data_IF_213217475498
#
_entry.id   IF_213217475498
#
_cell.length_a   1.000
_cell.length_b   1.000
_cell.length_c   1.000
_cell.angle_alpha   90.00
_cell.angle_beta   90.00
_cell.angle_gamma   90.00
#
_symmetry.space_group_name_H-M   'P 1'
#
loop_
_entity.id
_entity.type
_entity.pdbx_description
1 polymer ?
#
# COMPACT_ATOMS: atom_id res chain seq x y z
N UNK A 1 -7.01 -41.42 85.96
CA UNK A 1 -6.03 -40.38 85.34
C UNK A 1 -5.92 -41.28 83.62
N UNK A 2 -6.50 -40.22 82.60
CA UNK A 2 -7.24 -40.50 81.42
C UNK A 2 -5.66 -40.16 80.34
N UNK A 3 -4.73 -40.96 79.57
CA UNK A 3 -4.26 -40.85 78.39
C UNK A 3 -4.73 -41.94 77.63
N UNK A 4 -4.88 -41.95 76.18
CA UNK A 4 -4.32 -42.78 75.19
C UNK A 4 -5.75 -42.51 74.19
N UNK A 5 -6.08 -41.52 73.32
CA UNK A 5 -6.66 -41.45 72.15
C UNK A 5 -6.22 -40.74 71.25
N UNK A 6 -4.94 -40.19 70.75
CA UNK A 6 -4.53 -39.72 69.63
C UNK A 6 -3.47 -40.19 68.63
N UNK A 7 -3.69 -41.12 67.50
CA UNK A 7 -3.49 -41.13 66.71
C UNK A 7 -4.05 -42.18 65.31
N UNK A 8 -4.57 -41.44 64.96
CA UNK A 8 -5.36 -42.18 63.10
C UNK A 8 -5.70 -41.32 62.19
N UNK A 9 -5.59 -39.99 62.11
CA UNK A 9 -5.51 -39.03 61.09
C UNK A 9 -4.59 -38.50 60.44
N UNK A 10 -3.56 -38.28 60.18
CA UNK A 10 -2.57 -37.90 59.57
C UNK A 10 -1.79 -38.48 58.08
N UNK A 11 -2.47 -39.69 57.83
CA UNK A 11 -2.20 -40.40 56.35
C UNK A 11 -2.78 -40.10 55.53
N UNK A 12 -4.16 -39.76 55.44
CA UNK A 12 -5.12 -39.36 53.86
C UNK A 12 -4.91 -38.19 53.31
N UNK A 13 -4.47 -36.83 54.72
CA UNK A 13 -4.01 -35.79 53.73
C UNK A 13 -2.67 -35.35 53.11
N UNK A 14 -1.72 -36.25 53.24
CA UNK A 14 -0.27 -36.52 52.11
C UNK A 14 -0.71 -36.95 50.85
N UNK A 15 -1.39 -38.08 50.68
CA UNK A 15 -1.79 -38.54 49.66
C UNK A 15 -2.43 -38.13 48.73
N UNK A 16 -3.47 -37.07 49.29
CA UNK A 16 -4.72 -36.01 48.62
C UNK A 16 -3.85 -35.16 48.15
N UNK A 17 -3.01 -34.71 48.70
CA UNK A 17 -1.69 -33.79 48.16
C UNK A 17 -0.70 -34.08 47.10
N UNK A 18 -0.16 -35.08 47.24
CA UNK A 18 0.65 -35.99 46.39
C UNK A 18 -0.27 -36.11 44.79
N UNK A 19 -1.10 -36.27 45.22
CA UNK A 19 -2.44 -36.67 43.87
C UNK A 19 -2.93 -35.16 43.35
N UNK A 20 -2.85 -34.27 44.03
CA UNK A 20 -3.57 -32.97 43.39
C UNK A 20 -2.09 -32.24 42.61
N UNK A 21 -0.84 -32.28 43.27
CA UNK A 21 -0.06 -31.93 42.91
C UNK A 21 0.53 -33.08 41.53
N UNK A 22 0.43 -34.28 41.62
CA UNK A 22 0.76 -35.32 39.99
C UNK A 22 -0.63 -34.24 39.73
N UNK A 23 -1.99 -34.12 39.27
CA UNK A 23 -2.99 -33.39 38.76
C UNK A 23 -2.26 -32.07 37.91
N UNK A 24 -1.76 -31.34 39.02
CA UNK A 24 -1.32 -30.13 38.29
C UNK A 24 -0.69 -30.22 37.26
N UNK A 25 1.15 -31.02 37.34
CA UNK A 25 1.50 -31.07 36.84
C UNK A 25 1.04 -32.02 35.53
N UNK A 26 0.22 -32.57 35.79
CA UNK A 26 -0.23 -33.28 34.39
C UNK A 26 -1.36 -32.36 33.52
N UNK A 27 -1.37 -31.20 33.88
CA UNK A 27 -2.54 -30.22 33.33
C UNK A 27 -1.87 -29.50 32.86
N UNK A 28 -0.58 -28.38 33.46
CA UNK A 28 0.33 -28.25 33.08
C UNK A 28 0.71 -28.69 31.60
N UNK A 29 1.81 -29.82 31.61
CA UNK A 29 2.18 -30.60 30.80
C UNK A 29 1.25 -30.79 29.53
N UNK A 30 0.35 -31.27 29.50
CA UNK A 30 -1.25 -30.96 28.53
C UNK A 30 -1.18 -29.75 27.69
N UNK A 31 -1.45 -28.60 28.67
CA UNK A 31 -1.11 -27.09 28.06
C UNK A 31 -0.53 -26.62 27.48
N UNK A 32 0.95 -27.05 28.00
CA UNK A 32 2.10 -27.37 27.05
C UNK A 32 2.45 -27.76 25.63
N UNK A 33 1.72 -29.07 25.33
CA UNK A 33 1.76 -29.52 24.66
C UNK A 33 0.56 -28.71 23.30
N UNK A 34 -0.34 -28.67 23.84
CA UNK A 34 -1.65 -27.75 23.21
C UNK A 34 -0.78 -26.88 23.00
N UNK A 35 -0.16 -26.14 23.21
CA UNK A 35 0.55 -24.72 22.70
C UNK A 35 1.44 -25.11 22.00
N UNK A 36 2.28 -26.21 22.66
CA UNK A 36 3.32 -26.40 21.48
C UNK A 36 2.40 -27.04 19.97
N UNK A 37 2.02 -28.01 20.08
CA UNK A 37 1.08 -28.35 18.73
C UNK A 37 0.76 -27.06 18.04
N UNK A 38 -0.42 -26.14 18.58
CA UNK A 38 -1.00 -25.18 18.03
C UNK A 38 0.45 -24.25 17.58
N UNK A 39 1.30 -23.78 17.89
CA UNK A 39 2.40 -23.37 17.32
C UNK A 39 2.75 -23.92 15.81
N UNK A 40 3.40 -25.48 15.83
CA UNK A 40 3.41 -26.14 14.95
C UNK A 40 2.35 -26.46 13.53
N UNK A 41 0.73 -26.29 14.02
CA UNK A 41 0.01 -26.47 12.96
C UNK A 41 0.51 -24.72 12.29
N UNK A 42 0.04 -24.38 12.74
CA UNK A 42 0.67 -22.83 12.73
C UNK A 42 1.34 -22.75 11.61
N UNK A 43 2.88 -23.18 11.90
CA UNK A 43 3.66 -22.97 10.77
C UNK A 43 3.24 -23.95 9.77
N UNK A 44 2.85 -24.80 9.77
CA UNK A 44 2.77 -25.50 8.65
C UNK A 44 1.54 -25.41 7.69
N UNK A 45 0.45 -24.31 8.49
CA UNK A 45 -0.63 -23.53 7.66
C UNK A 45 0.60 -22.43 7.05
N UNK A 46 1.01 -21.92 7.79
CA UNK A 46 1.94 -20.71 6.95
C UNK A 46 3.07 -21.19 6.13
N UNK A 47 3.41 -22.02 6.04
CA UNK A 47 4.08 -22.71 4.87
C UNK A 47 3.22 -23.65 3.52
N UNK A 48 2.14 -23.83 4.04
CA UNK A 48 1.34 -24.39 2.61
C UNK A 48 0.72 -22.71 2.35
N UNK A 49 -0.16 -21.99 3.10
CA UNK A 49 -0.28 -20.81 2.77
C UNK A 49 0.60 -20.25 1.58
N UNK A 50 1.94 -19.92 2.32
CA UNK A 50 3.65 -19.16 1.56
C UNK A 50 3.03 -20.18 -0.16
N UNK A 51 2.98 -21.52 -0.05
CA UNK A 51 3.51 -21.77 -1.34
C UNK A 51 2.04 -21.69 -2.43
N UNK A 52 1.01 -21.14 -1.38
CA UNK A 52 -0.27 -21.21 -2.61
C UNK A 52 -0.01 -19.58 -2.86
N UNK A 53 0.37 -18.66 -1.97
CA UNK A 53 -0.22 -17.22 -2.37
C UNK A 53 1.03 -16.52 -3.36
N UNK A 54 -0.51 -16.54 -5.05
CA UNK A 54 0.17 -16.21 -5.76
C UNK A 54 0.40 -14.30 -5.86
N UNK A 55 1.46 -14.32 -6.21
CA UNK A 55 1.88 -12.83 -6.30
C UNK A 55 3.05 -11.80 -7.54
N UNK A 56 3.51 -10.90 -7.48
CA UNK A 56 4.10 -10.46 -8.37
C UNK A 56 4.72 -9.03 -7.76
N UNK A 57 5.69 -8.57 -7.89
CA UNK A 57 6.86 -7.73 -7.30
C UNK A 57 6.42 -6.87 -8.91
N UNK A 58 6.51 -5.76 -8.38
CA UNK A 58 6.31 -4.36 -9.39
C UNK A 58 7.05 -3.06 -9.65
N UNK A 59 7.04 -2.31 -10.12
CA UNK A 59 7.59 -0.90 -10.05
C UNK A 59 8.82 -0.32 -10.25
N UNK A 60 9.65 0.39 -9.13
CA UNK A 60 10.71 1.27 -9.17
C UNK A 60 11.82 -0.17 -8.28
N UNK A 61 12.62 -0.39 -9.25
CA UNK A 61 13.89 -0.96 -8.03
C UNK A 61 14.93 -0.62 -7.11
N UNK A 62 14.40 0.66 -7.35
CA UNK A 62 15.55 2.15 -6.31
C UNK A 62 14.62 2.22 -5.48
N UNK A 63 13.04 1.40 -5.13
CA UNK A 63 12.22 2.06 -4.20
C UNK A 63 12.61 2.00 -3.17
N UNK A 64 12.70 2.67 -2.01
CA UNK A 64 12.74 2.37 -0.65
C UNK A 64 11.78 0.97 0.37
N UNK A 65 10.62 1.04 -0.22
CA UNK A 65 9.98 -0.30 -0.34
C UNK A 65 9.78 -1.15 -1.40
N UNK A 66 9.09 -2.09 -1.18
CA UNK A 66 8.97 -3.36 -2.27
C UNK A 66 7.15 -2.99 -2.74
N UNK A 67 6.93 -2.72 -3.68
CA UNK A 67 5.59 -3.10 -4.00
C UNK A 67 4.95 -4.31 -4.29
N UNK A 68 4.60 -4.71 -4.07
CA UNK A 68 3.86 -6.39 -4.09
C UNK A 68 2.56 -6.16 -4.53
N UNK A 69 2.01 -7.05 -5.71
CA UNK A 69 0.94 -7.32 -5.72
C UNK A 69 -0.12 -8.39 -5.32
N UNK A 70 -0.65 -9.10 -4.37
CA UNK A 70 -1.14 -10.10 -4.26
C UNK A 70 -2.38 -10.74 -5.38
N UNK A 71 -2.24 -11.84 -5.92
CA UNK A 71 -3.68 -12.38 -6.59
C UNK A 71 -4.93 -13.15 -5.96
N UNK A 72 -5.72 -12.81 -5.81
CA UNK A 72 -6.62 -13.36 -5.34
C UNK A 72 -7.91 -13.63 -6.15
N UNK A 73 -8.93 -14.73 -5.22
CA UNK A 73 -10.15 -15.21 -6.17
C UNK A 73 -10.87 -14.17 -6.50
N UNK A 74 -11.26 -13.28 -4.93
CA UNK A 74 -12.34 -12.25 -4.78
C UNK A 74 -11.81 -11.44 -4.48
N UNK A 75 -12.22 -9.70 -4.60
CA UNK A 75 -11.89 -9.02 -3.65
C UNK A 75 -12.81 -8.98 -2.38
N UNK A 76 -12.43 -8.61 -1.34
CA UNK A 76 -13.44 -8.53 -0.05
C UNK A 76 -14.16 -7.35 -0.40
N UNK A 77 -15.58 -7.25 0.48
CA UNK A 77 -16.37 -6.06 0.25
C UNK A 77 -15.82 -5.27 0.86
N UNK A 78 -15.33 -4.57 1.90
CA UNK A 78 -15.22 -3.61 2.56
C UNK A 78 -13.69 -3.10 2.53
N UNK A 79 -13.25 -2.36 3.06
CA UNK A 79 -11.59 -1.00 2.59
C UNK A 79 -11.37 -1.84 4.13
N UNK A 80 -11.65 -1.95 5.36
CA UNK A 80 -11.14 -3.03 6.21
C UNK A 80 -11.07 -4.31 6.09
N UNK A 81 -11.18 -5.27 5.88
CA UNK A 81 -11.12 -6.30 5.16
C UNK A 81 -9.86 -6.72 3.76
N UNK A 82 -9.89 -5.66 2.72
CA UNK A 82 -8.83 -5.43 1.89
C UNK A 82 -7.22 -5.15 2.87
N UNK A 83 -7.65 -4.00 3.78
CA UNK A 83 -6.31 -3.81 4.45
C UNK A 83 -5.95 -4.79 5.77
N UNK A 84 -6.78 -5.29 6.34
CA UNK A 84 -6.30 -6.69 6.84
C UNK A 84 -5.46 -8.20 6.23
N UNK A 85 -6.49 -8.56 5.01
CA UNK A 85 -5.82 -9.67 4.03
C UNK A 85 -4.47 -8.95 3.67
N UNK A 86 -4.27 -7.26 2.88
CA UNK A 86 -3.10 -7.08 2.84
C UNK A 86 -2.00 -7.24 3.55
N UNK A 87 -2.25 -6.80 4.89
CA UNK A 87 -0.94 -6.99 6.10
C UNK A 87 -0.75 -7.99 6.37
N UNK A 88 -1.99 -9.37 6.32
CA UNK A 88 -1.82 -11.04 6.33
C UNK A 88 -0.75 -11.63 5.35
N UNK A 89 -0.88 -11.07 4.47
CA UNK A 89 -0.22 -11.76 2.79
C UNK A 89 1.29 -10.87 3.14
N UNK A 90 1.43 -9.28 3.27
CA UNK A 90 2.55 -8.74 3.74
C UNK A 90 3.56 -9.63 4.69
N UNK A 91 2.74 -10.21 5.90
CA UNK A 91 3.56 -10.88 7.28
C UNK A 91 4.21 -11.86 7.03
N UNK A 92 3.28 -12.86 5.71
CA UNK A 92 3.54 -14.08 5.39
C UNK A 92 4.56 -13.88 4.45
N UNK A 93 4.94 -13.24 3.86
CA UNK A 93 5.90 -12.76 2.74
C UNK A 93 7.47 -11.79 3.57
N UNK A 94 6.97 -11.13 4.41
CA UNK A 94 8.11 -10.30 5.00
C UNK A 94 9.47 -10.85 5.05
N UNK A 95 9.58 -12.14 5.35
CA UNK A 95 11.13 -12.86 5.71
C UNK A 95 11.69 -13.00 4.35
N UNK A 96 10.93 -13.09 3.34
CA UNK A 96 11.65 -13.11 1.78
C UNK A 96 11.98 -11.56 1.30
N UNK A 97 11.75 -10.29 2.38
CA UNK A 97 12.54 -8.91 1.77
C UNK A 97 13.09 -8.51 3.53
N UNK A 98 13.84 -9.01 3.89
CA UNK A 98 14.27 -8.21 5.03
C UNK A 98 14.71 -7.17 5.53
N UNK A 99 15.23 -6.24 4.44
CA UNK A 99 15.99 -5.15 4.21
C UNK A 99 15.32 -4.34 3.97
N UNK A 100 13.33 -4.89 3.44
CA UNK A 100 12.85 -3.59 2.51
C UNK A 100 11.32 -4.17 3.21
N UNK A 101 10.57 -2.91 3.43
CA UNK A 101 9.23 -3.13 3.92
C UNK A 101 8.15 -3.13 2.51
N UNK A 102 7.29 -4.46 2.85
CA UNK A 102 6.36 -4.83 1.69
C UNK A 102 5.50 -3.47 1.32
N UNK A 103 4.79 -3.01 0.38
CA UNK A 103 3.55 -2.13 0.39
C UNK A 103 3.09 -2.88 -0.44
N UNK A 104 1.84 -3.42 0.14
CA UNK A 104 1.04 -4.73 -0.46
C UNK A 104 -0.43 -3.96 -1.19
N UNK A 105 -0.78 -4.17 -2.37
CA UNK A 105 -2.10 -4.30 -3.32
C UNK A 105 -2.46 -5.71 -3.42
N UNK A 106 -3.91 -5.30 -3.96
CA UNK A 106 -4.43 -6.91 -4.17
C UNK A 106 -4.99 -6.77 -5.20
N UNK A 107 -5.41 -8.09 -6.59
CA UNK A 107 -5.96 -7.82 -7.31
C UNK A 107 -6.79 -8.90 -7.64
N UNK A 108 -7.55 -9.14 -8.35
CA UNK A 108 -8.34 -10.34 -9.12
C UNK A 108 -8.27 -9.99 -10.43
N UNK A 109 -8.03 -11.10 -10.63
CA UNK A 109 -7.58 -11.41 -12.82
C UNK A 109 -8.69 -12.02 -13.31
N UNK A 110 -8.78 -12.21 -14.37
CA UNK A 110 -10.04 -12.04 -15.27
C UNK A 110 -9.13 -12.29 -16.67
N UNK A 111 -8.51 -13.66 -17.51
CA UNK A 111 -8.28 -13.50 -19.15
C UNK A 111 -6.70 -13.26 -18.74
N UNK A 112 -6.03 -12.73 -17.90
CA UNK A 112 -4.54 -12.35 -17.94
C UNK A 112 -4.37 -11.05 -17.57
N UNK A 113 -5.93 -10.38 -17.33
CA UNK A 113 -5.69 -9.02 -17.30
C UNK A 113 -6.27 -8.67 -15.84
N UNK A 114 -6.22 -7.67 -14.86
CA UNK A 114 -6.38 -6.92 -13.60
C UNK A 114 -8.45 -6.89 -13.86
N UNK A 115 -8.60 -7.15 -13.24
CA UNK A 115 -10.88 -7.04 -13.28
C UNK A 115 -10.98 -6.06 -12.09
N UNK A 116 -10.27 -6.32 -10.68
CA UNK A 116 -10.26 -5.36 -9.69
C UNK A 116 -9.42 -4.86 -8.67
N UNK A 117 -9.50 -4.28 -8.46
CA UNK A 117 -7.79 -3.63 -8.12
C UNK A 117 -8.53 -3.10 -6.13
N UNK A 118 -7.24 -3.21 -4.94
CA UNK A 118 -7.53 -2.57 -3.91
C UNK A 118 -7.00 -0.88 -4.15
N UNK A 119 -5.86 -0.76 -4.11
CA UNK A 119 -5.19 0.36 -4.55
C UNK A 119 -4.98 1.17 -6.08
N UNK A 120 -5.18 2.12 -6.61
CA UNK A 120 -5.15 2.72 -7.68
C UNK A 120 -6.18 2.04 -8.93
N UNK A 121 -6.24 2.12 -10.11
CA UNK A 121 -6.68 2.04 -11.02
C UNK A 121 -6.41 0.50 -11.91
N UNK A 122 -7.36 0.49 -12.42
CA UNK A 122 -7.34 -1.49 -13.01
C UNK A 122 -5.76 -0.81 -14.37
N UNK A 123 -6.43 0.08 -14.88
CA UNK A 123 -5.35 0.25 -16.38
C UNK A 123 -4.07 0.34 -16.14
N UNK A 124 -3.86 1.18 -14.73
CA UNK A 124 -2.63 1.66 -14.33
C UNK A 124 -2.03 0.54 -13.48
N UNK A 125 -3.09 -0.40 -13.01
CA UNK A 125 -1.95 -1.71 -12.00
C UNK A 125 -1.58 -2.61 -12.94
N UNK A 126 -2.41 -3.19 -14.07
CA UNK A 126 -2.26 -3.81 -14.78
C UNK A 126 -1.06 -3.55 -15.59
N UNK A 127 -1.03 -2.34 -16.13
CA UNK A 127 0.03 -2.13 -17.41
C UNK A 127 1.49 -1.67 -16.62
N UNK A 128 1.52 -1.46 -15.19
CA UNK A 128 2.71 -1.02 -14.32
C UNK A 128 3.25 -2.71 -14.31
N UNK A 129 2.17 -3.66 -14.25
CA UNK A 129 2.74 -5.25 -13.88
C UNK A 129 3.24 -6.20 -14.87
N UNK A 130 2.13 -5.19 -16.22
CA UNK A 130 3.06 -6.13 -17.31
C UNK A 130 4.35 -5.54 -17.94
N UNK A 131 4.69 -3.83 -17.54
CA UNK A 131 5.43 -3.16 -18.14
C UNK A 131 7.17 -3.56 -17.00
N UNK A 132 6.83 -3.86 -15.58
CA UNK A 132 7.47 -4.08 -14.73
C UNK A 132 7.96 -5.76 -14.28
N UNK A 133 7.46 -6.31 -14.79
CA UNK A 133 7.52 -7.51 -14.27
C UNK A 133 9.06 -8.17 -14.77
N UNK A 134 10.14 -7.92 -15.67
CA UNK A 134 10.92 -8.22 -15.90
C UNK A 134 12.14 -7.41 -15.33
N UNK A 135 11.92 -6.39 -14.03
CA UNK A 135 12.63 -5.26 -12.99
C UNK A 135 13.32 -6.52 -12.08
N UNK A 136 11.98 -7.76 -11.66
CA UNK A 136 12.56 -8.63 -10.80
C UNK A 136 12.45 -9.65 -10.78
N UNK A 137 13.39 -10.49 -10.03
CA UNK A 137 13.43 -12.33 -10.09
C UNK A 137 12.06 -12.46 -9.24
N UNK A 138 11.08 -12.42 -10.08
CA UNK A 138 9.71 -13.25 -9.93
C UNK A 138 9.91 -14.50 -9.71
N UNK A 139 8.73 -15.15 -8.38
CA UNK A 139 8.44 -16.41 -8.30
C UNK A 139 7.82 -17.52 -8.99
N UNK A 140 6.90 -16.28 -9.40
CA UNK A 140 5.41 -17.22 -10.17
C UNK A 140 5.68 -16.20 -11.68
N UNK A 141 5.16 -16.61 -12.76
CA UNK A 141 5.42 -16.72 -14.27
C UNK A 141 4.27 -15.21 -13.98
N UNK A 142 4.58 -14.09 -15.34
CA UNK A 142 4.11 -12.93 -15.39
C UNK A 142 2.67 -13.41 -15.62
N UNK A 143 1.73 -13.19 -14.91
CA UNK A 143 -0.07 -13.49 -15.07
C UNK A 143 -0.73 -12.13 -15.80
N UNK A 144 0.52 -11.11 -16.30
CA UNK A 144 -0.30 -10.14 -17.09
C UNK A 144 -0.21 -10.16 -18.57
N UNK A 145 -1.09 -10.61 -19.17
CA UNK A 145 -0.22 -11.10 -20.61
C UNK A 145 -0.59 -9.91 -21.81
N UNK A 146 -1.85 -8.61 -21.64
CA UNK A 146 -1.46 -7.32 -21.80
C UNK A 146 -1.53 -6.31 -21.24
N UNK A 147 -1.35 -5.30 -22.07
CA UNK A 147 -1.23 -3.91 -21.67
C UNK A 147 -3.24 -3.39 -22.10
N UNK A 148 -3.77 -2.21 -21.35
CA UNK A 148 -4.92 -1.85 -20.92
C UNK A 148 -4.45 -0.31 -21.81
N UNK A 149 -5.80 0.24 -22.29
CA UNK A 149 -5.90 1.45 -22.31
C UNK A 149 -5.62 2.26 -21.39
N UNK A 150 -4.90 3.65 -21.39
CA UNK A 150 -5.34 4.50 -20.31
C UNK A 150 -5.91 5.42 -20.06
N UNK A 151 -7.32 5.43 -18.89
CA UNK A 151 -7.59 6.63 -19.09
C UNK A 151 -6.70 7.57 -18.24
N UNK A 152 -6.85 8.90 -19.06
CA UNK A 152 -5.77 9.75 -18.77
C UNK A 152 -6.61 10.86 -17.92
N UNK A 153 -7.91 10.86 -18.19
CA UNK A 153 -8.45 11.96 -17.48
C UNK A 153 -8.93 11.48 -15.72
N UNK A 154 -9.03 10.00 -15.93
CA UNK A 154 -9.37 9.82 -14.08
C UNK A 154 -7.80 9.51 -13.54
N UNK A 155 -6.91 9.40 -14.05
CA UNK A 155 -5.25 9.92 -13.65
C UNK A 155 -5.12 11.14 -13.36
N UNK A 156 -5.64 12.57 -13.94
CA UNK A 156 -5.44 14.18 -13.63
C UNK A 156 -6.31 14.06 -11.98
N UNK A 157 -7.81 13.28 -12.29
CA UNK A 157 -8.20 13.11 -10.82
C UNK A 157 -7.89 12.77 -10.03
N UNK A 158 -6.82 11.81 -10.29
CA UNK A 158 -6.57 10.89 -8.77
C UNK A 158 -5.52 11.49 -8.65
N UNK A 159 -4.41 12.11 -9.46
CA UNK A 159 -3.02 12.73 -9.31
C UNK A 159 -3.80 14.28 -8.66
N UNK A 160 -4.30 14.94 -8.43
CA UNK A 160 -5.16 15.80 -8.05
C UNK A 160 -5.39 16.08 -6.55
N UNK A 161 -6.04 14.85 -6.25
CA UNK A 161 -6.92 14.95 -4.80
C UNK A 161 -5.21 14.47 -4.19
N UNK A 162 -4.38 13.44 -4.95
CA UNK A 162 -3.18 13.03 -4.01
C UNK A 162 -1.65 14.08 -4.05
N UNK A 163 -1.93 14.94 -4.68
CA UNK A 163 -0.79 16.20 -4.86
C UNK A 163 -1.54 16.84 -3.47
N UNK A 164 -3.01 17.28 -3.46
CA UNK A 164 -3.47 17.64 -2.20
C UNK A 164 -3.43 17.26 -1.06
N UNK A 165 -4.21 16.01 -1.12
CA UNK A 165 -4.03 15.22 0.13
C UNK A 165 -2.35 15.45 1.08
N UNK A 166 -1.33 15.55 0.51
CA UNK A 166 0.25 15.84 0.93
C UNK A 166 0.64 17.27 1.04
N UNK A 167 -0.55 17.34 1.10
CA UNK A 167 -0.62 19.10 1.35
C UNK A 167 -1.40 19.50 2.72
N UNK A 168 -1.82 18.40 2.92
CA UNK A 168 -3.42 18.57 3.74
C UNK A 168 -2.95 18.93 5.54
N UNK A 169 -1.50 18.93 5.93
CA UNK A 169 -0.87 19.64 6.85
C UNK A 169 -0.33 20.86 7.32
N UNK A 170 -0.38 21.50 5.62
CA UNK A 170 0.07 23.04 5.64
C UNK A 170 -0.68 23.81 5.92
N UNK A 171 -0.57 24.99 6.20
CA UNK A 171 -1.40 26.12 6.07
C UNK A 171 -2.81 26.24 5.79
N UNK A 172 -2.47 25.64 4.25
CA UNK A 172 -4.01 25.51 2.87
C UNK A 172 -4.84 24.56 3.57
N UNK A 173 -4.97 23.68 4.90
CA UNK A 173 -5.71 22.13 5.19
C UNK A 173 -6.61 22.73 4.99
N UNK A 174 -7.65 23.53 5.33
CA UNK A 174 -9.30 24.44 5.42
C UNK A 174 -9.23 24.16 4.16
N UNK A 175 -8.87 24.72 3.27
CA UNK A 175 -9.50 24.88 1.67
C UNK A 175 -9.39 23.66 1.13
N UNK A 176 -8.46 22.84 1.13
CA UNK A 176 -7.40 21.34 0.79
C UNK A 176 -8.34 20.21 1.99
N UNK A 177 -9.26 20.38 2.39
CA UNK A 177 -9.70 19.49 3.21
C UNK A 177 -11.28 19.93 2.39
N UNK A 178 -11.58 20.89 2.37
CA UNK A 178 -13.08 20.81 1.34
C UNK A 178 -12.82 20.87 0.18
N UNK A 179 -11.76 20.91 -0.93
CA UNK A 179 -11.72 20.47 -1.72
C UNK A 179 -11.78 19.00 -2.22
N UNK A 180 -10.94 18.09 -1.16
CA UNK A 180 -10.73 16.84 -1.24
C UNK A 180 -12.62 16.14 -1.18
N UNK A 181 -13.18 17.11 -0.88
CA UNK A 181 -14.80 16.56 -0.85
C UNK A 181 -15.65 16.76 -2.13
N UNK A 182 -15.06 17.56 -3.00
CA UNK A 182 -15.87 18.32 -3.70
C UNK A 182 -15.29 17.90 -4.82
N UNK A 183 -15.76 17.90 -6.47
CA UNK A 183 -15.43 17.78 -7.58
C UNK A 183 -13.95 18.10 -8.30
N UNK A 184 -13.86 18.08 -8.87
CA UNK A 184 -12.37 19.03 -9.90
C UNK A 184 -11.82 20.49 -10.02
N UNK A 185 -13.39 20.73 -10.43
CA UNK A 185 -13.21 21.97 -10.44
C UNK A 185 -12.79 23.10 -8.67
N UNK A 186 -13.34 22.35 -7.77
CA UNK A 186 -12.94 22.74 -6.50
C UNK A 186 -10.93 22.81 -6.21
N UNK A 187 -10.95 21.52 -6.37
CA UNK A 187 -9.20 21.03 -6.58
C UNK A 187 -8.46 21.90 -7.38
N UNK A 188 -8.85 22.14 -8.79
CA UNK A 188 -8.15 23.25 -9.52
C UNK A 188 -8.05 24.46 -8.88
N UNK A 189 -9.16 25.20 -8.19
CA UNK A 189 -9.07 26.45 -7.60
C UNK A 189 -8.05 26.05 -6.70
N UNK A 190 -8.34 25.47 -5.25
CA UNK A 190 -7.48 25.48 -3.90
C UNK A 190 -5.54 25.05 -4.46
N UNK A 191 -5.76 23.72 -5.89
CA UNK A 191 -3.89 23.92 -6.42
C UNK A 191 -3.55 25.30 -6.71
N UNK A 192 -4.30 26.48 -7.76
CA UNK A 192 -3.86 27.50 -7.79
C UNK A 192 -3.21 28.46 -6.56
N UNK A 193 -4.32 28.15 -5.39
CA UNK A 193 -3.60 29.08 -4.48
C UNK A 193 -2.64 28.80 -3.57
N UNK A 194 -2.24 27.16 -4.33
CA UNK A 194 -0.81 26.93 -3.48
C UNK A 194 0.98 27.68 -4.23
N UNK A 195 1.18 27.89 -2.96
CA UNK A 195 2.14 28.65 -3.11
C UNK A 195 3.22 27.52 -2.33
N UNK A 196 4.08 26.65 -2.86
CA UNK A 196 5.17 26.13 -1.96
C UNK A 196 6.27 26.73 -2.20
N UNK A 197 6.73 27.54 -2.48
CA UNK A 197 7.93 28.32 -2.05
C UNK A 197 7.63 29.05 -0.68
N UNK A 198 6.70 29.82 -0.64
CA UNK A 198 6.23 29.91 0.47
C UNK A 198 6.01 29.45 1.59
N UNK A 199 5.62 27.64 1.93
CA UNK A 199 5.43 27.17 2.55
C UNK A 199 6.65 27.20 3.54
N UNK A 200 6.38 27.14 4.96
CA UNK A 200 8.07 27.47 6.06
C UNK A 200 7.67 26.14 6.72
N UNK A 201 6.81 25.11 6.35
CA UNK A 201 6.70 23.48 6.94
C UNK A 201 5.65 22.60 6.37
N UNK A 202 5.97 21.68 6.12
CA UNK A 202 5.49 20.47 5.49
C UNK A 202 5.14 19.58 6.94
N UNK A 203 5.96 19.63 7.72
CA UNK A 203 5.60 19.08 9.20
C UNK A 203 7.11 18.65 9.58
N UNK A 204 8.01 17.61 9.55
CA UNK A 204 9.19 17.24 9.69
C UNK A 204 9.70 17.33 8.36
N UNK A 205 11.19 17.33 8.73
CA UNK A 205 12.17 17.23 6.99
C UNK A 205 12.54 16.34 6.33
N UNK A 206 11.97 14.91 7.39
CA UNK A 206 12.36 13.58 6.70
C UNK A 206 10.16 13.15 6.14
N UNK A 207 9.26 14.12 6.42
CA UNK A 207 8.30 14.05 5.84
C UNK A 207 7.83 15.20 4.76
N UNK A 208 8.72 16.05 4.83
CA UNK A 208 8.59 17.01 3.28
C UNK A 208 9.19 16.76 2.46
N UNK A 209 10.52 15.94 2.22
CA UNK A 209 11.55 15.88 1.30
C UNK A 209 10.66 14.23 0.61
N UNK A 210 9.81 13.53 1.43
CA UNK A 210 9.12 12.06 0.74
C UNK A 210 7.68 12.65 0.27
N UNK A 211 7.16 14.42 0.88
CA UNK A 211 6.50 15.16 -0.01
C UNK A 211 6.39 15.11 -1.20
N UNK A 212 7.50 15.97 -1.19
CA UNK A 212 8.01 16.61 -2.37
C UNK A 212 8.09 15.52 -3.79
N UNK A 213 8.83 14.41 -3.46
CA UNK A 213 9.14 13.43 -4.17
C UNK A 213 7.72 12.68 -4.75
N UNK A 214 6.71 13.02 -3.72
CA UNK A 214 5.38 12.23 -3.81
C UNK A 214 4.67 13.05 -4.89
N UNK A 215 4.46 14.87 -4.74
CA UNK A 215 4.20 15.59 -5.55
C UNK A 215 4.58 15.55 -6.85
N UNK A 216 6.32 15.65 -6.98
CA UNK A 216 7.07 15.38 -7.94
C UNK A 216 6.61 13.94 -9.23
N UNK A 217 6.42 13.28 -8.39
CA UNK A 217 6.09 11.79 -9.14
C UNK A 217 5.17 11.98 -9.31
N UNK A 218 3.65 12.11 -9.12
CA UNK A 218 2.30 12.62 -9.33
C UNK A 218 2.55 13.58 -10.53
N UNK A 219 3.30 14.66 -10.73
CA UNK A 219 3.29 15.75 -11.68
C UNK A 219 3.61 14.79 -12.84
N UNK A 220 4.98 14.15 -12.68
CA UNK A 220 6.05 14.19 -14.00
C UNK A 220 5.03 12.99 -14.70
N UNK A 221 4.66 12.05 -13.72
CA UNK A 221 3.86 10.63 -14.23
C UNK A 221 2.52 11.04 -15.04
N UNK A 222 1.84 12.44 -14.69
CA UNK A 222 0.71 12.66 -15.35
C UNK A 222 1.22 13.56 -16.69
N UNK A 223 2.07 14.14 -16.35
CA UNK A 223 2.50 15.06 -17.73
C UNK A 223 3.23 14.10 -18.50
N UNK A 224 3.81 12.87 -18.47
CA UNK A 224 4.45 12.11 -18.97
C UNK A 224 3.25 11.50 -19.64
N UNK A 225 2.37 10.88 -19.27
CA UNK A 225 0.85 9.88 -19.64
C UNK A 225 0.35 11.22 -20.62
N UNK A 226 0.11 11.87 -20.20
CA UNK A 226 -0.69 13.27 -20.97
C UNK A 226 0.26 13.45 -22.62
N UNK A 227 1.50 13.18 -22.47
CA UNK A 227 2.18 13.30 -23.59
C UNK A 227 2.44 12.03 -24.48
N UNK A 228 1.51 10.92 -24.20
CA UNK A 228 1.37 9.92 -24.70
C UNK A 228 2.98 8.56 -23.80
N UNK A 229 2.85 9.12 -23.48
CA UNK A 229 4.39 8.37 -22.49
C UNK A 229 4.08 7.41 -21.07
N UNK A 230 3.89 6.23 -20.74
CA UNK A 230 3.28 6.02 -19.75
C UNK A 230 5.10 5.53 -18.77
N UNK A 231 5.31 6.18 -18.22
CA UNK A 231 6.54 5.79 -17.05
C UNK A 231 5.59 5.84 -15.40
N UNK A 232 6.24 4.24 -15.09
CA UNK A 232 6.57 3.62 -13.70
C UNK A 232 7.24 3.73 -12.97
N UNK A 233 8.28 4.23 -13.45
CA UNK A 233 9.86 4.49 -12.14
C UNK A 233 9.85 5.63 -11.78
N UNK A 234 11.07 6.12 -11.06
CA UNK A 234 11.62 7.10 -10.73
C UNK A 234 12.69 7.82 -11.71
N UNK A 235 13.41 7.16 -12.55
CA UNK A 235 14.10 7.11 -13.64
C UNK A 235 13.88 7.29 -14.36
N UNK A 236 12.46 6.73 -15.02
CA UNK A 236 11.60 7.34 -16.25
C UNK A 236 11.45 8.35 -16.49
N UNK A 237 10.56 8.80 -15.27
CA UNK A 237 10.22 10.50 -14.71
C UNK A 237 11.14 11.42 -15.30
N UNK A 238 12.66 10.99 -14.31
CA UNK A 238 13.46 11.81 -14.49
C UNK A 238 14.01 11.94 -15.81
N UNK A 239 14.02 10.81 -16.50
CA UNK A 239 14.26 10.95 -18.02
C UNK A 239 13.66 11.88 -19.02
N UNK A 240 11.78 12.01 -18.66
CA UNK A 240 11.51 12.69 -18.88
C UNK A 240 11.47 14.02 -19.10
N UNK A 241 11.47 14.39 -17.43
CA UNK A 241 11.65 15.58 -16.98
C UNK A 241 13.36 16.04 -15.85
N UNK A 242 14.42 16.05 -16.69
CA UNK A 242 15.53 16.07 -15.73
C UNK A 242 15.37 17.08 -14.61
N UNK A 243 14.35 18.09 -14.74
CA UNK A 243 14.58 18.86 -13.65
C UNK A 243 13.64 18.76 -12.44
N UNK A 244 12.77 17.89 -12.37
CA UNK A 244 12.36 16.92 -11.18
C UNK A 244 13.13 15.76 -10.76
N UNK A 245 14.39 15.68 -11.05
CA UNK A 245 15.27 14.55 -10.65
C UNK A 245 15.81 14.25 -9.37
N UNK A 246 15.89 16.29 -8.83
CA UNK A 246 16.16 16.31 -7.02
C UNK A 246 15.26 15.73 -6.54
N UNK A 247 13.86 15.85 -6.59
CA UNK A 247 12.68 15.65 -5.86
C UNK A 247 12.75 14.15 -5.76
N UNK A 248 13.15 13.36 -7.17
CA UNK A 248 12.78 12.37 -7.36
C UNK A 248 13.68 11.19 -6.43
N UNK A 249 15.15 11.63 -6.46
CA UNK A 249 16.17 11.36 -5.50
C UNK A 249 15.98 11.60 -4.35
N UNK A 250 15.45 12.57 -4.10
CA UNK A 250 15.01 12.98 -2.61
C UNK A 250 16.25 13.86 -2.08
N UNK A 251 17.29 14.43 -2.89
CA UNK A 251 18.02 15.83 -2.55
C UNK A 251 17.59 16.58 -1.40
N UNK A 252 18.75 16.32 -0.06
CA UNK A 252 18.80 17.63 0.37
C UNK A 252 18.26 19.15 -0.52
N UNK A 253 17.77 20.23 -0.04
CA UNK A 253 17.37 21.38 -0.34
C UNK A 253 17.14 21.45 -1.39
N UNK A 254 16.43 20.66 -2.37
CA UNK A 254 15.90 20.46 -3.28
C UNK A 254 14.93 22.19 -3.60
N UNK A 255 15.31 22.85 -4.42
CA UNK A 255 14.65 24.29 -4.65
C UNK A 255 13.60 24.12 -4.96
N UNK A 256 12.33 24.77 -4.35
CA UNK A 256 11.07 25.07 -4.70
C UNK A 256 10.21 25.79 -5.50
N UNK A 257 11.06 26.45 -6.49
CA UNK A 257 10.80 27.34 -7.20
C UNK A 257 10.55 26.17 -8.67
N UNK A 258 11.65 25.32 -8.59
CA UNK A 258 11.15 24.53 -9.79
C UNK A 258 10.08 23.73 -9.67
N UNK A 259 9.73 23.30 -8.72
CA UNK A 259 8.75 22.28 -8.41
C UNK A 259 7.34 23.52 -8.33
N UNK A 260 7.04 24.45 -8.08
CA UNK A 260 6.14 25.25 -7.84
C UNK A 260 5.89 25.69 -9.78
N UNK A 261 6.99 25.52 -10.83
CA UNK A 261 6.82 25.99 -12.16
C UNK A 261 6.21 24.55 -12.74
N UNK A 262 6.39 23.40 -12.57
CA UNK A 262 5.94 22.49 -12.71
C UNK A 262 4.29 21.91 -12.33
N UNK A 263 4.45 22.77 -11.03
CA UNK A 263 2.79 22.51 -10.54
C UNK A 263 2.18 23.35 -11.25
N UNK A 264 2.49 24.42 -11.49
CA UNK A 264 1.81 25.60 -12.58
C UNK A 264 1.21 24.95 -13.91
N UNK A 265 2.61 24.36 -14.28
CA UNK A 265 2.17 23.32 -15.74
C UNK A 265 1.51 22.45 -15.90
N UNK A 266 1.43 21.73 -14.82
CA UNK A 266 0.07 20.77 -14.72
C UNK A 266 -1.09 21.26 -14.13
N UNK A 267 -1.49 22.02 -13.43
CA UNK A 267 -2.71 22.95 -13.17
C UNK A 267 -2.85 23.64 -15.04
N UNK A 268 -2.14 23.96 -15.80
CA UNK A 268 -2.04 24.37 -16.79
C UNK A 268 -3.05 23.37 -17.50
N UNK A 269 -2.35 22.27 -17.52
CA UNK A 269 -2.83 20.88 -18.66
C UNK A 269 -4.07 20.60 -17.76
N UNK A 270 -4.70 20.67 -16.64
CA UNK A 270 -5.43 20.10 -15.86
C UNK A 270 -7.21 21.05 -16.39
N UNK A 271 -6.54 22.51 -16.49
CA UNK A 271 -7.46 23.09 -16.85
C UNK A 271 -7.82 23.24 -18.14
N UNK A 272 -7.28 22.83 -19.18
CA UNK A 272 -6.86 22.56 -20.23
C UNK A 272 -8.24 20.84 -20.65
N UNK A 273 -7.34 20.03 -19.89
CA UNK A 273 -8.23 18.86 -20.12
C UNK A 273 -9.68 19.00 -19.47
N UNK A 274 -10.04 19.20 -18.55
CA UNK A 274 -11.45 19.94 -17.80
C UNK A 274 -12.27 20.53 -18.36
N UNK A 275 -11.85 20.92 -19.95
CA UNK A 275 -12.75 21.49 -20.85
C UNK A 275 -13.27 20.21 -21.69
N UNK A 276 -12.91 18.86 -22.09
CA UNK A 276 -13.18 18.27 -22.65
C UNK A 276 -13.37 16.97 -22.06
N UNK A 277 -13.36 16.63 -20.37
CA UNK A 277 -13.70 15.66 -19.66
C UNK A 277 -15.42 15.29 -19.56
N UNK A 278 -15.74 14.23 -19.22
CA UNK A 278 -17.26 13.53 -19.19
C UNK A 278 -17.25 13.85 -17.71
N UNK A 279 -16.44 13.20 -16.56
CA UNK A 279 -16.52 13.27 -15.89
C UNK A 279 -15.72 14.04 -14.73
N UNK A 280 -15.70 14.70 -13.72
CA UNK A 280 -14.99 15.42 -12.48
C UNK A 280 -14.72 15.00 -11.16
N UNK A 281 -15.36 13.80 -11.28
CA UNK A 281 -15.25 12.90 -10.04
C UNK A 281 -14.33 11.42 -10.45
N UNK A 282 -13.71 11.07 -9.31
CA UNK A 282 -13.11 9.53 -9.45
C UNK A 282 -14.35 8.77 -9.52
N UNK A 283 -13.93 7.50 -10.98
CA UNK A 283 -15.02 6.57 -10.71
C UNK A 283 -14.54 5.24 -10.84
N UNK A 284 -14.83 4.07 -10.46
CA UNK A 284 -14.62 2.91 -10.88
C UNK A 284 -14.87 2.51 -12.08
N UNK A 285 -14.27 1.81 -12.77
CA UNK A 285 -14.60 1.07 -14.10
C UNK A 285 -15.83 -0.15 -14.16
N UNK A 286 -16.76 0.64 -14.95
CA UNK A 286 -18.14 -0.84 -14.92
C UNK A 286 -17.17 -1.84 -16.18
N UNK A 287 -16.48 -2.87 -15.99
CA UNK A 287 -15.53 -3.56 -17.37
C UNK A 287 -16.03 -3.55 -18.53
N UNK A 288 -15.89 -2.83 -19.59
CA UNK A 288 -16.16 -2.98 -21.01
C UNK A 288 -15.27 -3.75 -21.93
N UNK A 289 -14.35 -4.26 -21.14
CA UNK A 289 -12.94 -5.51 -22.21
C UNK A 289 -13.37 -6.33 -21.69
N UNK A 290 -14.38 -7.04 -21.09
CA UNK A 290 -14.72 -8.40 -20.89
C UNK A 290 -16.17 -8.76 -22.14
N UNK A 291 -15.52 -8.68 -23.11
CA UNK A 291 -15.78 -9.14 -24.56
C UNK A 291 -14.90 -9.97 -25.32
#
# INVERSE_FOLDING_TARGET
MEVSRRCRITGSLSVQRIRTAALLRAIALLAFYLDCFNKLLKKCLKISLMNSLNYQIFGSQDSQDVDVVFFIDKMPETIQEKLNLSKEYSAILQPEFSTKCINPNLAVLENGIVKYVYKGTVDELNNALYCTYGFYNQKFDNQIVKSLPRDIDLKFLRSSRMILSFLSKTKYRASIKYALRNNLHHKIQVLKEIDLVTLANFGNSQTEIAILKSIAFQIGQSMALHNGKECYTKSQIADCFPELRSYLAREINSDLITLQFWLNKYIEILEIRAKSMNRFEEYEYINSYAK
#
